data_IF_152862566072
#
_entry.id   IF_152862566072
#
_cell.length_a   1.000
_cell.length_b   1.000
_cell.length_c   1.000
_cell.angle_alpha   90.00
_cell.angle_beta   90.00
_cell.angle_gamma   90.00
#
_symmetry.space_group_name_H-M   'P 1'
#
loop_
_entity.id
_entity.type
_entity.pdbx_description
1 polymer ?
#
# COMPACT_ATOMS: atom_id res chain seq x y z
N UNK A 1 2.87 -22.70 15.76
CA UNK A 1 3.53 -22.02 14.49
C UNK A 1 4.01 -23.48 13.92
N UNK A 2 4.01 -23.84 12.95
CA UNK A 2 4.78 -25.08 12.46
C UNK A 2 6.43 -24.79 12.21
N UNK A 3 6.40 -26.18 12.81
CA UNK A 3 8.84 -25.97 13.31
C UNK A 3 9.23 -26.27 11.84
N UNK A 4 10.55 -25.06 11.36
CA UNK A 4 10.95 -25.51 10.26
C UNK A 4 11.14 -26.52 9.79
N UNK A 5 11.56 -27.71 10.64
CA UNK A 5 11.59 -29.10 10.24
C UNK A 5 10.73 -29.55 9.67
N UNK A 6 9.57 -29.36 9.59
CA UNK A 6 8.16 -29.53 8.51
C UNK A 6 8.24 -28.64 7.45
N UNK A 7 9.03 -27.66 6.87
CA UNK A 7 8.70 -27.15 6.19
C UNK A 7 8.93 -27.85 4.70
N UNK A 8 8.15 -27.16 3.57
CA UNK A 8 8.26 -27.45 2.12
C UNK A 8 9.34 -26.83 1.73
N UNK A 9 10.03 -26.78 0.38
CA UNK A 9 11.48 -26.27 0.23
C UNK A 9 10.36 -24.49 -0.29
N UNK A 10 9.41 -24.67 -0.91
CA UNK A 10 8.34 -23.26 -0.94
C UNK A 10 7.92 -22.62 0.37
N UNK A 11 8.28 -23.35 1.25
CA UNK A 11 7.54 -22.53 2.68
C UNK A 11 9.10 -21.94 3.10
N UNK A 12 9.71 -22.60 3.05
CA UNK A 12 11.21 -22.06 3.39
C UNK A 12 11.73 -20.64 2.20
N UNK A 13 10.87 -21.10 1.02
CA UNK A 13 11.77 -19.25 0.11
C UNK A 13 10.74 -18.42 0.61
N UNK A 14 9.64 -18.83 1.26
CA UNK A 14 8.79 -17.18 1.50
C UNK A 14 9.32 -16.63 3.46
N UNK A 15 10.76 -17.26 3.62
CA UNK A 15 10.30 -17.19 4.98
C UNK A 15 11.55 -16.09 4.82
N UNK A 16 11.58 -15.11 6.28
CA UNK A 16 12.37 -13.38 5.75
C UNK A 16 13.34 -13.97 6.25
N UNK A 17 13.87 -14.78 7.29
CA UNK A 17 15.19 -14.94 7.98
C UNK A 17 15.95 -16.12 6.61
N UNK A 18 15.23 -16.81 6.08
CA UNK A 18 16.17 -17.92 5.42
C UNK A 18 16.28 -17.07 3.81
N UNK A 19 15.08 -16.39 3.15
CA UNK A 19 15.16 -15.07 2.25
C UNK A 19 16.84 -14.25 2.50
N UNK A 20 16.55 -13.86 4.00
CA UNK A 20 18.05 -12.44 3.92
C UNK A 20 19.05 -13.50 4.16
N UNK A 21 19.60 -14.91 4.74
CA UNK A 21 20.06 -15.65 4.81
C UNK A 21 20.92 -16.03 3.48
N UNK A 22 19.98 -16.33 2.63
CA UNK A 22 20.34 -16.78 1.42
C UNK A 22 21.15 -15.85 0.45
N UNK A 23 20.37 -14.35 0.50
CA UNK A 23 20.86 -13.67 -0.39
C UNK A 23 22.12 -12.23 0.72
N UNK A 24 22.05 -12.27 1.87
CA UNK A 24 23.54 -11.55 1.80
C UNK A 24 23.87 -13.09 3.46
N UNK A 25 24.60 -13.34 2.52
CA UNK A 25 25.11 -14.33 3.33
C UNK A 25 26.11 -13.93 4.53
N UNK A 26 26.45 -12.59 4.47
CA UNK A 26 27.97 -11.93 5.19
C UNK A 26 26.92 -11.68 6.77
N UNK A 27 25.95 -12.11 7.07
CA UNK A 27 25.48 -11.98 7.96
C UNK A 27 26.01 -13.00 9.47
N UNK A 28 26.44 -12.74 10.18
CA UNK A 28 27.01 -14.04 11.07
C UNK A 28 26.34 -14.26 11.73
N UNK A 29 25.27 -13.92 12.56
CA UNK A 29 24.45 -13.88 13.49
C UNK A 29 23.34 -15.10 12.46
N UNK A 30 22.93 -14.61 11.32
CA UNK A 30 21.90 -15.38 10.54
C UNK A 30 22.59 -16.32 10.33
N UNK A 31 23.65 -16.55 9.69
CA UNK A 31 24.32 -17.42 9.21
C UNK A 31 24.56 -18.40 10.44
N UNK A 32 25.00 -18.45 11.27
CA UNK A 32 24.95 -19.43 12.59
C UNK A 32 23.96 -19.49 12.77
N UNK A 33 22.76 -19.38 12.99
CA UNK A 33 21.52 -19.86 12.87
C UNK A 33 21.04 -21.06 11.94
N UNK A 34 21.42 -20.97 10.57
CA UNK A 34 21.27 -21.55 9.71
C UNK A 34 21.70 -22.88 9.39
N UNK A 35 23.32 -22.55 9.28
CA UNK A 35 24.30 -23.66 9.27
C UNK A 35 23.82 -24.73 10.43
N UNK A 36 23.95 -24.32 11.83
CA UNK A 36 23.82 -25.20 13.21
C UNK A 36 22.55 -25.99 12.85
N UNK A 37 21.64 -25.42 12.40
CA UNK A 37 20.24 -25.89 12.18
C UNK A 37 19.87 -26.86 10.41
N UNK A 38 20.72 -26.86 10.29
CA UNK A 38 21.09 -27.70 8.85
C UNK A 38 21.98 -28.98 9.27
N UNK A 39 23.17 -28.74 10.24
CA UNK A 39 23.47 -29.53 10.93
C UNK A 39 22.58 -30.83 11.80
N UNK A 40 21.79 -29.52 12.40
CA UNK A 40 20.32 -30.61 13.16
C UNK A 40 19.64 -31.29 12.23
N UNK A 41 19.19 -30.98 11.20
CA UNK A 41 18.49 -31.95 10.54
C UNK A 41 18.60 -31.55 9.15
N UNK A 42 19.52 -32.81 9.03
CA UNK A 42 20.28 -32.82 7.62
C UNK A 42 19.25 -33.68 6.38
N UNK A 43 17.97 -34.41 7.14
CA UNK A 43 17.42 -34.63 5.95
C UNK A 43 16.22 -33.68 5.36
N UNK A 44 16.35 -32.31 5.96
CA UNK A 44 15.95 -31.23 5.23
C UNK A 44 17.03 -30.59 3.99
N UNK A 45 18.42 -31.50 3.76
CA UNK A 45 19.05 -30.72 2.89
C UNK A 45 18.63 -30.97 1.29
N UNK A 46 17.84 -31.60 1.14
CA UNK A 46 16.88 -31.48 -0.72
C UNK A 46 15.78 -29.88 -0.02
N UNK A 47 15.48 -30.02 0.70
CA UNK A 47 14.18 -28.38 0.78
C UNK A 47 15.43 -27.43 0.70
N UNK A 48 16.15 -27.24 1.20
CA UNK A 48 16.81 -26.36 1.81
C UNK A 48 17.84 -26.29 0.49
N UNK A 49 18.57 -27.18 -0.14
CA UNK A 49 18.85 -26.95 -1.84
C UNK A 49 17.91 -25.95 -2.33
N UNK A 50 16.79 -26.74 -2.54
CA UNK A 50 15.50 -26.17 -3.49
C UNK A 50 15.26 -24.92 -2.98
N UNK A 51 15.18 -24.76 -1.88
CA UNK A 51 14.39 -23.27 -1.49
C UNK A 51 15.20 -22.12 -1.26
N UNK A 52 16.66 -22.31 -1.56
CA UNK A 52 17.86 -21.33 -1.96
C UNK A 52 17.89 -21.41 -3.51
N UNK A 53 17.31 -22.39 -4.52
CA UNK A 53 17.13 -22.43 -5.71
C UNK A 53 16.55 -21.62 -6.02
N UNK A 54 14.81 -21.18 -6.00
CA UNK A 54 13.78 -20.70 -5.26
C UNK A 54 14.39 -19.19 -5.34
N UNK A 55 15.12 -18.73 -3.69
CA UNK A 55 15.13 -17.48 -3.74
C UNK A 55 16.04 -16.58 -4.58
N UNK A 56 17.09 -17.28 -4.79
CA UNK A 56 18.01 -17.05 -5.77
C UNK A 56 17.54 -16.45 -7.18
N UNK A 57 16.58 -17.03 -7.73
CA UNK A 57 15.92 -17.16 -9.09
C UNK A 57 14.81 -16.16 -9.02
N UNK A 58 14.46 -15.82 -8.02
CA UNK A 58 13.15 -14.72 -7.49
C UNK A 58 14.37 -13.28 -7.51
N UNK A 59 15.21 -13.69 -7.02
CA UNK A 59 16.12 -12.36 -6.53
C UNK A 59 17.33 -12.10 -7.59
N UNK A 60 17.44 -12.89 -8.80
CA UNK A 60 18.20 -12.34 -9.82
C UNK A 60 17.30 -10.97 -10.66
N UNK A 61 15.89 -10.95 -10.48
CA UNK A 61 14.84 -10.12 -11.04
C UNK A 61 15.48 -8.66 -10.06
N UNK A 62 16.81 -8.55 -11.04
CA UNK A 62 17.40 -6.69 -10.89
C UNK A 62 16.80 -6.06 -11.77
N UNK A 63 15.70 -5.52 -11.69
CA UNK A 63 14.71 -4.54 -12.64
C UNK A 63 16.35 -3.51 -13.14
N UNK A 64 17.04 -3.16 -14.20
CA UNK A 64 17.75 -2.26 -14.43
C UNK A 64 17.52 -1.21 -13.46
N UNK A 65 18.37 -1.09 -12.45
CA UNK A 65 18.16 0.34 -11.77
C UNK A 65 18.75 1.55 -12.36
N UNK A 66 17.27 2.33 -12.71
CA UNK A 66 17.73 3.29 -13.17
C UNK A 66 19.02 4.46 -12.51
N UNK A 67 19.63 5.12 -13.49
CA UNK A 67 20.64 5.72 -12.88
C UNK A 67 20.36 6.50 -12.36
N UNK A 68 20.68 7.64 -11.38
CA UNK A 68 20.34 8.82 -10.99
C UNK A 68 20.16 9.72 -12.06
N UNK A 69 20.52 9.37 -13.22
CA UNK A 69 20.99 10.41 -14.26
C UNK A 69 19.53 10.23 -15.12
N UNK A 70 18.91 9.07 -15.45
CA UNK A 70 17.63 8.62 -15.70
C UNK A 70 16.40 8.67 -15.30
N UNK A 71 16.38 9.00 -13.37
CA UNK A 71 15.55 9.48 -12.47
C UNK A 71 15.16 10.85 -12.81
N UNK A 72 16.43 11.47 -12.80
CA UNK A 72 16.34 13.16 -12.76
C UNK A 72 15.66 13.15 -14.25
N UNK A 73 15.84 12.70 -15.33
CA UNK A 73 15.57 12.70 -16.54
C UNK A 73 14.07 12.54 -16.65
N UNK A 74 13.44 11.67 -16.00
CA UNK A 74 12.12 11.45 -16.34
C UNK A 74 11.32 12.60 -14.66
N UNK A 75 12.08 13.15 -13.53
CA UNK A 75 11.28 13.96 -12.76
C UNK A 75 11.26 15.13 -13.74
N UNK A 76 12.29 15.25 -14.45
CA UNK A 76 12.32 16.80 -15.40
C UNK A 76 11.22 17.06 -16.41
N UNK A 77 10.74 15.72 -17.01
CA UNK A 77 9.74 15.50 -18.29
C UNK A 77 8.20 15.75 -17.58
N UNK A 78 8.19 15.31 -15.99
CA UNK A 78 7.28 15.35 -15.35
C UNK A 78 6.82 16.74 -15.21
N UNK A 79 7.74 17.61 -14.35
CA UNK A 79 7.91 18.76 -14.11
C UNK A 79 7.18 19.56 -15.24
N UNK A 80 7.72 19.34 -16.81
CA UNK A 80 7.69 20.29 -17.75
C UNK A 80 6.59 19.90 -18.24
N UNK A 81 5.76 18.84 -17.99
CA UNK A 81 4.67 18.69 -18.41
C UNK A 81 3.13 19.36 -17.63
N UNK A 82 3.72 19.04 -16.65
CA UNK A 82 3.01 20.38 -15.53
C UNK A 82 2.72 21.23 -15.23
N UNK A 83 3.92 22.26 -15.99
CA UNK A 83 4.09 23.39 -16.56
C UNK A 83 3.16 24.16 -17.29
N UNK A 84 3.41 23.31 -18.45
CA UNK A 84 2.43 23.47 -19.67
C UNK A 84 1.13 23.63 -19.62
N UNK A 85 0.76 22.71 -18.38
CA UNK A 85 -0.60 23.06 -17.97
C UNK A 85 -1.70 24.18 -17.50
N UNK A 86 -0.50 24.65 -16.58
CA UNK A 86 -0.52 25.89 -15.95
C UNK A 86 -0.86 27.20 -16.84
N UNK A 87 -0.63 27.60 -18.24
CA UNK A 87 -0.30 28.48 -18.56
C UNK A 87 -2.05 28.74 -19.67
N UNK A 88 -2.72 27.96 -19.34
CA UNK A 88 -4.43 28.02 -19.40
C UNK A 88 -5.00 29.00 -18.90
N UNK A 89 -4.93 30.26 -19.37
CA UNK A 89 -6.22 31.39 -19.23
C UNK A 89 -6.71 31.69 -18.19
N UNK A 90 -6.61 33.03 -17.57
CA UNK A 90 -7.16 32.68 -16.40
C UNK A 90 -8.87 32.51 -16.33
N UNK A 91 -9.21 31.91 -15.76
CA UNK A 91 -11.03 31.33 -15.64
C UNK A 91 -11.63 33.28 -15.04
N UNK A 92 -12.20 33.37 -15.85
CA UNK A 92 -12.95 34.34 -15.83
C UNK A 92 -14.29 34.06 -14.93
N UNK A 93 -14.32 33.99 -13.31
CA UNK A 93 -15.78 33.24 -12.58
C UNK A 93 -16.78 34.18 -13.13
N UNK A 94 -17.62 33.79 -14.24
CA UNK A 94 -18.78 34.48 -14.36
C UNK A 94 -19.91 32.90 -14.11
N UNK A 95 -19.39 32.77 -13.08
CA UNK A 95 -20.96 31.94 -12.17
C UNK A 95 -21.50 32.66 -10.93
N UNK A 96 -22.45 33.40 -11.63
CA UNK A 96 -23.48 33.77 -10.57
C UNK A 96 -23.93 32.60 -9.28
N UNK A 97 -23.52 32.49 -8.33
CA UNK A 97 -23.93 32.64 -7.15
C UNK A 97 -25.12 32.22 -6.66
N UNK A 98 -26.15 31.64 -7.41
CA UNK A 98 -27.41 31.91 -7.01
C UNK A 98 -27.59 30.83 -5.59
N UNK A 99 -27.76 31.67 -4.69
CA UNK A 99 -27.71 31.36 -3.00
C UNK A 99 -29.00 30.35 -2.83
N UNK A 100 -28.56 29.33 -2.46
CA UNK A 100 -29.20 27.76 -1.86
C UNK A 100 -29.30 28.11 -0.66
N UNK A 101 -29.10 28.96 0.37
CA UNK A 101 -29.17 29.68 1.97
C UNK A 101 -30.84 30.09 1.57
N UNK A 102 -31.30 30.54 1.03
CA UNK A 102 -33.04 31.20 1.01
C UNK A 102 -33.60 30.08 0.83
N UNK A 103 -33.68 28.78 0.46
CA UNK A 103 -34.47 27.77 -0.30
C UNK A 103 -34.56 26.51 1.46
N UNK A 104 -33.13 26.68 1.57
CA UNK A 104 -33.12 25.99 3.17
C UNK A 104 -33.72 26.19 4.13
N UNK A 105 -34.14 27.84 4.33
CA UNK A 105 -34.88 28.56 5.49
C UNK A 105 -36.21 28.30 5.35
N UNK A 106 -36.71 28.27 4.01
CA UNK A 106 -38.19 27.89 4.32
C UNK A 106 -38.69 26.74 4.32
N UNK A 107 -38.29 25.68 4.12
CA UNK A 107 -38.29 24.14 3.86
C UNK A 107 -37.76 24.05 5.95
N UNK A 108 -37.29 24.10 6.57
CA UNK A 108 -36.88 24.02 8.12
C UNK A 108 -38.40 24.71 8.50
N UNK A 109 -38.55 25.98 8.42
CA UNK A 109 -39.75 26.24 9.20
C UNK A 109 -41.48 25.59 8.54
N UNK A 110 -40.96 25.00 7.60
CA UNK A 110 -42.51 24.31 7.48
C UNK A 110 -42.71 22.86 8.13
N UNK A 111 -41.93 22.55 8.12
CA UNK A 111 -41.72 20.94 9.43
C UNK A 111 -40.97 21.23 10.89
N UNK A 112 -40.83 22.37 10.83
CA UNK A 112 -41.07 22.96 12.27
C UNK A 112 -42.48 22.59 12.53
N UNK A 113 -43.74 23.93 12.20
CA UNK A 113 -44.86 23.99 11.95
C UNK A 113 -45.87 22.61 11.86
N UNK A 114 -45.16 21.70 10.99
CA UNK A 114 -46.02 20.41 10.71
C UNK A 114 -45.45 19.58 12.05
N UNK A 115 -44.83 19.34 12.58
CA UNK A 115 -44.20 19.16 13.90
C UNK A 115 -45.01 19.65 15.17
N UNK A 116 -45.21 20.77 15.62
CA UNK A 116 -46.00 21.58 16.73
C UNK A 116 -47.00 21.17 16.30
N UNK A 117 -48.06 21.32 15.00
CA UNK A 117 -49.25 20.79 14.90
C UNK A 117 -49.45 19.37 15.32
N UNK A 118 -48.58 18.68 14.80
CA UNK A 118 -49.16 17.13 15.19
C UNK A 118 -48.62 17.12 16.82
N UNK A 119 -47.57 17.71 17.46
CA UNK A 119 -47.36 17.48 18.84
C UNK A 119 -49.13 18.43 19.83
N UNK A 120 -49.34 19.33 19.20
CA UNK A 120 -50.51 20.02 20.11
C UNK A 120 -51.79 18.74 19.92
N UNK A 121 -52.17 18.19 18.31
CA UNK A 121 -52.68 17.22 18.37
C UNK A 121 -53.02 16.13 19.52
N UNK A 122 -51.71 15.54 19.33
CA UNK A 122 -51.22 14.30 20.66
C UNK A 122 -51.64 14.73 21.67
N UNK A 123 -51.43 16.22 22.54
CA UNK A 123 -51.12 16.36 23.37
C UNK A 123 -52.79 16.97 24.24
N UNK A 124 -53.85 17.20 23.15
CA UNK A 124 -55.05 17.90 23.60
C UNK A 124 -56.12 16.64 23.13
N UNK A 125 -56.10 15.10 23.02
CA UNK A 125 -56.68 13.75 22.83
C UNK A 125 -55.92 12.93 23.82
#
# INVERSE_FOLDING_TARGET
MKPYSDYSAEELAMENLFIRWVRFPDDPSIRAFWENWIIKYPYMKENVDRARELVLTASDWKPDMLSNQEVNSIWGRIRSSLEIIGEKEPIHPAVKSFGAGNIIKGIVLLIMSLTFLFFLLWFFV
#
